data_IF_891458857466
#
_entry.id   IF_891458857466
#
_cell.length_a   1.000
_cell.length_b   1.000
_cell.length_c   1.000
_cell.angle_alpha   90.00
_cell.angle_beta   90.00
_cell.angle_gamma   90.00
#
_symmetry.space_group_name_H-M   'P 1'
#
loop_
_entity.id
_entity.type
_entity.pdbx_description
1 polymer ?
#
# COMPACT_ATOMS: atom_id res chain seq x y z
N UNK A 1 -12.16 -6.48 -21.26
CA UNK A 1 -13.36 -7.15 -21.67
C UNK A 1 -12.96 -7.59 -22.80
N UNK A 2 -13.44 -6.97 -24.00
CA UNK A 2 -13.13 -6.91 -25.61
C UNK A 2 -11.86 -7.08 -25.78
N UNK A 3 -11.43 -8.01 -27.07
CA UNK A 3 -10.14 -7.38 -27.47
C UNK A 3 -10.20 -6.49 -28.54
N UNK A 4 -8.80 -6.14 -29.00
CA UNK A 4 -9.04 -4.94 -29.89
C UNK A 4 -9.41 -5.28 -31.64
N UNK A 5 -10.48 -6.58 -31.34
CA UNK A 5 -11.31 -6.69 -32.52
C UNK A 5 -12.29 -6.73 -32.38
N UNK A 6 -12.77 -6.54 -31.02
CA UNK A 6 -14.34 -6.78 -30.60
C UNK A 6 -14.85 -7.78 -30.13
N UNK A 7 -13.98 -9.05 -30.10
CA UNK A 7 -14.16 -10.16 -29.73
C UNK A 7 -14.20 -10.24 -27.74
N UNK A 8 -14.98 -11.10 -27.21
CA UNK A 8 -15.01 -11.20 -26.15
C UNK A 8 -14.00 -12.12 -25.84
N UNK A 9 -12.78 -11.72 -24.75
CA UNK A 9 -11.93 -12.52 -24.14
C UNK A 9 -12.33 -13.58 -23.52
N UNK A 10 -11.94 -14.84 -23.69
CA UNK A 10 -12.35 -16.30 -23.47
C UNK A 10 -12.70 -16.00 -21.76
N UNK A 11 -11.67 -15.52 -20.72
CA UNK A 11 -11.33 -15.36 -19.81
C UNK A 11 -13.22 -14.71 -19.06
N UNK A 12 -13.53 -13.87 -19.68
CA UNK A 12 -14.89 -13.02 -19.88
C UNK A 12 -16.19 -13.83 -19.80
N UNK A 13 -16.04 -14.87 -20.72
CA UNK A 13 -17.48 -15.25 -20.83
C UNK A 13 -18.22 -16.02 -19.93
N UNK A 14 -17.95 -16.33 -18.75
CA UNK A 14 -18.33 -17.16 -17.80
C UNK A 14 -19.18 -15.55 -16.69
N UNK A 15 -17.99 -14.65 -16.81
CA UNK A 15 -18.65 -13.57 -16.62
C UNK A 15 -20.09 -12.83 -16.82
N UNK A 16 -19.72 -12.57 -17.96
CA UNK A 16 -20.75 -11.75 -19.08
C UNK A 16 -21.96 -13.05 -19.08
N UNK A 17 -21.97 -13.96 -19.17
CA UNK A 17 -23.39 -15.20 -18.25
C UNK A 17 -23.69 -14.59 -17.06
N UNK A 18 -22.81 -14.44 -16.56
CA UNK A 18 -23.54 -14.43 -14.85
C UNK A 18 -23.71 -13.38 -14.64
N UNK A 19 -23.92 -12.73 -15.51
CA UNK A 19 -24.60 -10.99 -15.14
C UNK A 19 -25.89 -11.29 -16.36
N UNK A 20 -25.77 -12.11 -17.51
CA UNK A 20 -27.33 -12.22 -18.28
C UNK A 20 -28.15 -13.00 -17.88
N UNK A 21 -27.58 -13.90 -16.72
CA UNK A 21 -28.59 -14.84 -16.00
C UNK A 21 -29.24 -14.30 -14.68
N UNK A 22 -28.96 -12.57 -14.82
CA UNK A 22 -29.48 -12.05 -13.38
C UNK A 22 -31.22 -11.61 -13.57
N UNK A 23 -32.04 -12.01 -12.42
CA UNK A 23 -33.24 -11.68 -13.22
C UNK A 23 -33.43 -10.61 -13.05
N UNK A 24 -33.84 -9.75 -14.10
CA UNK A 24 -34.39 -8.51 -14.60
C UNK A 24 -35.84 -7.91 -13.30
N UNK A 25 -35.25 -7.17 -12.15
CA UNK A 25 -36.23 -6.86 -11.07
C UNK A 25 -36.29 -5.53 -11.59
N UNK A 26 -36.09 -4.88 -12.81
CA UNK A 26 -36.56 -3.48 -12.80
C UNK A 26 -35.68 -3.65 -14.44
N UNK A 27 -35.98 -2.42 -14.73
CA UNK A 27 -35.51 -2.19 -16.65
C UNK A 27 -34.68 -1.28 -16.67
N UNK A 28 -33.15 -2.54 -16.50
CA UNK A 28 -31.95 -2.70 -17.37
C UNK A 28 -31.40 -3.70 -17.43
N UNK A 29 -29.52 -3.42 -17.76
CA UNK A 29 -28.93 -4.32 -17.88
C UNK A 29 -28.21 -4.72 -16.60
N UNK A 30 -28.19 -6.30 -16.58
CA UNK A 30 -28.11 -7.52 -15.32
C UNK A 30 -26.48 -6.56 -14.68
N UNK A 31 -25.71 -6.64 -14.91
CA UNK A 31 -24.65 -5.16 -14.73
C UNK A 31 -25.57 -3.84 -14.09
N UNK A 32 -26.09 -3.11 -14.19
CA UNK A 32 -26.77 -2.27 -13.42
C UNK A 32 -27.89 -2.76 -12.54
N UNK A 33 -28.40 -3.82 -12.48
CA UNK A 33 -29.21 -4.77 -11.11
C UNK A 33 -28.56 -5.35 -10.42
N UNK A 34 -27.09 -5.83 -10.99
CA UNK A 34 -25.74 -6.36 -9.82
C UNK A 34 -25.41 -4.89 -8.92
N UNK A 35 -25.30 -3.67 -9.56
CA UNK A 35 -24.86 -2.63 -9.05
C UNK A 35 -25.98 -2.14 -7.93
N UNK A 36 -27.16 -2.24 -8.36
CA UNK A 36 -28.33 -1.71 -7.43
C UNK A 36 -28.21 -2.59 -6.22
N UNK A 37 -28.01 -4.23 -6.38
CA UNK A 37 -28.24 -5.04 -5.16
C UNK A 37 -26.75 -4.96 -4.53
N UNK A 38 -25.43 -4.37 -4.87
CA UNK A 38 -24.56 -4.37 -4.41
C UNK A 38 -24.43 -3.28 -3.66
N UNK A 39 -25.35 -1.71 -4.01
CA UNK A 39 -25.19 -0.29 -2.74
C UNK A 39 -26.31 -0.73 -1.77
N UNK A 40 -27.44 -1.68 -2.08
CA UNK A 40 -28.64 -2.22 -0.88
C UNK A 40 -27.78 -2.96 0.06
N UNK A 41 -26.54 -3.85 -0.35
CA UNK A 41 -25.80 -4.80 0.09
C UNK A 41 -24.67 -3.63 1.55
N UNK A 42 -24.01 -2.76 0.47
CA UNK A 42 -23.37 -1.93 1.37
C UNK A 42 -23.92 -0.53 2.72
N UNK A 43 -25.58 -0.92 1.87
CA UNK A 43 -26.15 0.31 3.00
C UNK A 43 -26.67 -1.31 4.32
N UNK A 44 -27.28 -1.89 3.96
CA UNK A 44 -27.49 -3.10 5.31
C UNK A 44 -26.44 -3.53 5.86
N UNK A 45 -25.47 -3.89 5.66
CA UNK A 45 -24.00 -3.93 6.93
C UNK A 45 -23.45 -2.92 7.15
N UNK A 46 -24.20 -1.32 7.03
CA UNK A 46 -23.34 -0.04 7.77
C UNK A 46 -22.42 0.77 7.52
N UNK A 47 -22.17 -0.15 6.13
CA UNK A 47 -20.70 0.55 6.24
C UNK A 47 -20.63 1.62 5.87
N UNK A 48 -21.89 2.39 4.57
CA UNK A 48 -21.80 3.78 4.87
C UNK A 48 -22.08 4.72 6.01
N UNK A 49 -22.41 3.82 7.12
CA UNK A 49 -22.40 4.82 8.61
C UNK A 49 -20.74 4.82 9.37
N UNK A 50 -19.66 4.30 8.99
CA UNK A 50 -18.72 4.01 9.27
C UNK A 50 -17.60 5.27 8.37
N UNK A 51 -18.33 6.29 7.32
CA UNK A 51 -17.50 7.46 6.95
C UNK A 51 -17.91 8.51 7.44
N UNK A 52 -17.02 9.24 8.35
CA UNK A 52 -17.28 10.36 8.68
C UNK A 52 -17.78 11.64 7.61
N UNK A 53 -18.50 12.24 7.98
CA UNK A 53 -19.59 13.43 7.34
C UNK A 53 -20.86 13.00 6.60
N UNK A 54 -21.54 11.82 6.75
CA UNK A 54 -22.88 11.27 6.24
C UNK A 54 -23.90 11.81 6.98
N UNK A 55 -23.69 13.28 6.39
CA UNK A 55 -25.04 13.93 5.79
C UNK A 55 -25.23 13.84 4.19
N UNK A 56 -26.24 13.28 3.80
CA UNK A 56 -26.80 12.80 2.48
C UNK A 56 -25.71 13.03 1.21
N UNK A 57 -24.90 13.76 1.09
CA UNK A 57 -23.62 13.94 0.23
C UNK A 57 -22.19 13.69 0.42
N UNK A 58 -22.17 12.56 1.13
CA UNK A 58 -20.34 11.78 1.90
C UNK A 58 -20.89 10.88 0.38
N UNK A 59 -20.21 10.74 -0.33
CA UNK A 59 -20.60 10.21 -1.78
C UNK A 59 -19.81 8.61 -1.05
N UNK A 60 -20.73 7.77 -0.41
CA UNK A 60 -20.10 6.48 0.02
C UNK A 60 -19.35 5.47 -0.81
N UNK A 61 -18.67 4.73 -0.55
CA UNK A 61 -17.73 3.85 -1.48
C UNK A 61 -18.33 3.23 -2.12
N UNK A 62 -18.84 2.99 -3.46
CA UNK A 62 -19.15 2.60 -4.71
C UNK A 62 -18.61 1.59 -4.93
N UNK A 63 -18.55 0.13 -5.07
CA UNK A 63 -17.69 -0.62 -5.80
C UNK A 63 -18.69 -0.71 -7.28
N UNK A 64 -17.95 -0.92 -8.36
CA UNK A 64 -18.76 -1.39 -9.45
C UNK A 64 -18.50 -3.27 -9.72
N UNK A 65 -19.60 -3.72 -9.92
CA UNK A 65 -20.37 -4.90 -9.87
C UNK A 65 -19.47 -6.04 -11.11
N UNK A 66 -18.84 -5.31 -11.82
CA UNK A 66 -18.17 -5.28 -13.11
C UNK A 66 -16.20 -5.71 -12.73
N UNK A 67 -15.90 -7.16 -12.43
CA UNK A 67 -14.93 -7.35 -11.65
C UNK A 67 -13.85 -7.36 -12.92
N UNK A 68 -12.51 -6.96 -12.44
CA UNK A 68 -11.37 -7.03 -13.75
C UNK A 68 -10.63 -8.46 -13.22
N UNK A 69 -10.73 -9.34 -14.22
CA UNK A 69 -10.45 -10.58 -14.40
C UNK A 69 -8.93 -10.80 -14.91
N UNK A 70 -8.74 -11.39 -14.17
CA UNK A 70 -6.99 -11.91 -14.35
C UNK A 70 -6.69 -13.43 -14.46
N UNK A 71 -6.25 -14.06 -15.50
CA UNK A 71 -5.58 -15.35 -15.51
C UNK A 71 -4.74 -15.27 -14.54
N UNK A 72 -4.65 -17.06 -14.40
CA UNK A 72 -3.82 -17.50 -13.39
C UNK A 72 -2.57 -17.51 -13.77
N UNK A 73 -1.87 -17.53 -14.81
CA UNK A 73 -0.56 -17.23 -15.15
C UNK A 73 -0.46 -15.46 -15.61
N UNK A 74 -0.83 -14.80 -16.14
CA UNK A 74 -1.04 -13.54 -15.99
C UNK A 74 -0.47 -13.26 -14.77
N UNK A 75 -1.45 -13.31 -13.94
CA UNK A 75 -1.55 -12.74 -12.13
C UNK A 75 -0.17 -13.29 -11.38
N UNK A 76 0.50 -14.62 -11.78
CA UNK A 76 1.70 -14.97 -11.32
C UNK A 76 2.93 -14.45 -11.73
N UNK A 77 3.05 -13.74 -13.24
CA UNK A 77 4.03 -12.80 -13.65
C UNK A 77 3.92 -11.80 -13.30
N UNK A 78 2.76 -10.99 -12.53
CA UNK A 78 2.62 -10.01 -12.40
C UNK A 78 3.00 -10.33 -10.80
N UNK A 79 3.00 -10.65 -9.82
CA UNK A 79 3.32 -11.38 -8.08
C UNK A 79 4.76 -11.78 -8.08
N UNK A 80 5.33 -12.28 -9.14
CA UNK A 80 6.89 -12.66 -9.03
C UNK A 80 7.87 -10.92 -9.82
N UNK A 81 7.19 -10.31 -10.32
CA UNK A 81 7.64 -9.14 -10.90
C UNK A 81 7.10 -8.24 -9.32
N UNK A 82 6.44 -7.97 -8.64
CA UNK A 82 5.99 -7.28 -7.48
C UNK A 82 6.82 -7.58 -6.58
N UNK A 83 7.11 -9.05 -5.90
CA UNK A 83 7.77 -9.55 -5.18
C UNK A 83 9.64 -9.09 -4.97
N UNK A 84 9.78 -8.79 -6.93
CA UNK A 84 11.06 -8.70 -6.93
C UNK A 84 11.28 -6.97 -6.61
N UNK A 85 10.09 -6.21 -7.31
CA UNK A 85 10.19 -5.24 -6.88
C UNK A 85 10.15 -4.93 -5.44
N UNK A 86 9.27 -5.41 -4.45
CA UNK A 86 9.22 -5.19 -2.92
C UNK A 86 11.06 -5.45 -2.37
N UNK A 87 11.49 -6.16 -2.40
CA UNK A 87 12.83 -6.72 -2.61
C UNK A 87 13.63 -5.64 -2.89
N UNK A 88 13.82 -5.29 -3.90
CA UNK A 88 14.82 -4.00 -4.57
C UNK A 88 14.90 -2.56 -4.13
N UNK A 89 12.88 -2.09 -3.76
CA UNK A 89 13.34 -1.04 -3.08
C UNK A 89 13.45 -1.38 -1.59
N UNK A 90 13.02 -2.42 -0.93
CA UNK A 90 13.82 -2.60 0.54
C UNK A 90 15.36 -2.76 0.71
N UNK A 91 15.89 -2.83 -0.51
CA UNK A 91 17.21 -3.22 -0.57
C UNK A 91 17.80 -1.57 -0.49
N UNK A 92 17.25 -0.56 -1.61
CA UNK A 92 17.52 0.69 -1.63
C UNK A 92 17.46 1.21 -0.02
N UNK A 93 16.05 0.97 0.50
CA UNK A 93 15.93 1.45 1.41
C UNK A 93 16.70 1.25 2.69
N UNK A 94 17.27 -0.28 2.52
CA UNK A 94 17.78 -0.36 3.22
C UNK A 94 19.50 0.30 3.33
N UNK A 95 20.27 0.57 2.28
CA UNK A 95 21.45 0.85 1.58
C UNK A 95 21.25 2.50 1.97
N UNK A 96 20.63 3.01 1.76
CA UNK A 96 19.63 5.02 2.29
C UNK A 96 19.69 4.71 3.28
N UNK A 97 19.08 4.47 4.21
CA UNK A 97 19.00 4.34 5.95
C UNK A 97 20.48 3.70 6.10
N UNK A 98 21.49 3.33 5.38
CA UNK A 98 22.76 2.52 6.13
C UNK A 98 23.83 3.09 6.14
N UNK A 99 24.28 2.41 5.14
CA UNK A 99 25.86 2.12 4.44
C UNK A 99 26.19 3.40 3.76
N UNK A 100 24.69 3.92 2.69
CA UNK A 100 25.04 4.21 1.90
C UNK A 100 25.71 4.50 0.00
N UNK A 101 26.08 2.65 0.30
CA UNK A 101 27.08 3.00 -1.01
C UNK A 101 26.63 2.82 -2.21
N UNK A 102 24.94 3.12 -2.35
CA UNK A 102 24.41 3.69 -3.96
C UNK A 102 24.87 4.85 -4.02
N UNK A 103 24.84 5.95 -2.87
CA UNK A 103 25.36 7.42 -2.86
C UNK A 103 27.08 7.27 -3.61
N UNK A 104 27.67 6.51 -2.42
CA UNK A 104 28.97 6.61 -2.96
C UNK A 104 29.54 6.17 -4.00
N UNK A 105 28.65 4.98 -4.76
CA UNK A 105 29.36 4.50 -5.94
C UNK A 105 28.87 5.02 -7.21
N UNK A 106 28.01 6.38 -6.83
CA UNK A 106 27.17 7.21 -7.52
C UNK A 106 25.91 6.88 -8.24
N UNK A 107 25.54 5.53 -8.11
CA UNK A 107 24.28 5.04 -8.63
C UNK A 107 23.15 5.70 -8.16
N UNK A 108 22.96 6.37 -7.16
CA UNK A 108 21.96 6.99 -6.93
C UNK A 108 23.01 8.43 -6.48
N UNK A 109 21.53 9.32 -7.63
CA UNK A 109 22.27 10.92 -7.13
C UNK A 109 21.84 11.34 -5.74
N UNK A 110 22.56 12.04 -5.02
CA UNK A 110 22.30 12.23 -3.94
C UNK A 110 20.95 13.47 -3.37
N UNK A 111 20.88 13.91 -4.30
CA UNK A 111 19.68 14.96 -4.46
C UNK A 111 18.11 14.16 -4.57
N UNK A 112 18.45 12.97 -4.72
CA UNK A 112 16.85 12.12 -4.70
C UNK A 112 17.09 11.35 -3.28
N UNK A 113 17.68 11.42 -2.57
CA UNK A 113 17.72 11.17 -1.12
C UNK A 113 17.79 12.25 0.28
N UNK A 114 18.36 13.20 -0.22
CA UNK A 114 18.38 14.42 0.86
C UNK A 114 17.98 15.07 0.76
N UNK A 115 17.46 15.76 -0.85
CA UNK A 115 16.06 16.60 -1.12
C UNK A 115 14.48 16.38 -1.51
N UNK A 116 14.97 14.86 -0.77
CA UNK A 116 13.35 14.08 -0.64
C UNK A 116 12.71 14.51 0.84
N UNK A 117 11.44 14.84 0.92
CA UNK A 117 10.34 15.19 2.06
C UNK A 117 10.28 13.82 2.95
N UNK A 118 10.15 12.88 2.05
CA UNK A 118 9.93 11.63 2.75
C UNK A 118 10.80 10.89 3.46
N UNK A 119 12.30 11.08 3.04
CA UNK A 119 13.48 10.65 3.39
C UNK A 119 13.89 11.66 5.03
N UNK A 120 13.18 10.76 6.39
CA UNK A 120 13.06 10.81 7.60
C UNK A 120 14.99 10.53 8.09
N UNK A 121 15.49 11.98 8.29
CA UNK A 121 17.11 11.78 8.57
C UNK A 121 16.95 11.48 10.08
N UNK A 122 15.69 11.41 11.22
CA UNK A 122 15.55 10.63 12.39
C UNK A 122 15.54 9.19 11.97
N UNK A 123 15.41 8.86 11.45
CA UNK A 123 14.94 7.23 11.10
C UNK A 123 16.68 6.58 10.88
N UNK A 124 17.37 7.52 10.50
CA UNK A 124 19.12 6.75 10.59
C UNK A 124 19.69 7.23 11.67
N UNK A 125 20.23 5.89 11.81
CA UNK A 125 21.42 6.14 13.52
C UNK A 125 22.61 4.95 13.24
N UNK A 126 23.66 5.53 12.96
CA UNK A 126 25.12 5.04 12.86
C UNK A 126 25.30 3.82 13.86
N UNK A 127 24.86 4.12 15.12
CA UNK A 127 24.95 3.66 16.08
C UNK A 127 23.92 2.34 16.67
N UNK A 128 22.89 2.72 15.94
CA UNK A 128 21.78 1.68 15.88
C UNK A 128 21.10 1.11 14.12
N UNK A 129 21.69 0.45 13.35
CA UNK A 129 21.29 0.69 12.11
C UNK A 129 19.65 -0.37 12.17
N UNK A 130 18.53 0.08 11.20
CA UNK A 130 17.29 -0.21 11.26
C UNK A 130 16.89 -1.12 11.10
N UNK A 131 16.00 -2.27 11.97
CA UNK A 131 16.07 -3.30 11.80
C UNK A 131 15.61 -3.20 10.54
N UNK A 132 15.83 -4.81 9.94
CA UNK A 132 15.26 -4.88 8.37
C UNK A 132 14.18 -5.86 8.37
N UNK A 133 13.18 -6.42 7.79
CA UNK A 133 13.46 -5.43 6.32
C UNK A 133 12.66 -3.91 6.95
N UNK A 134 12.78 -2.57 5.84
CA UNK A 134 12.09 -1.44 5.99
C UNK A 134 11.19 -1.66 5.65
N UNK A 135 10.75 -2.43 4.41
CA UNK A 135 9.48 -2.23 3.39
C UNK A 135 9.01 -3.39 4.05
N UNK A 136 7.67 -3.90 4.63
CA UNK A 136 6.97 -4.90 5.20
C UNK A 136 5.76 -5.42 3.81
N UNK A 137 5.22 -3.84 3.65
CA UNK A 137 3.68 -4.13 2.56
C UNK A 137 4.41 -3.12 1.90
N UNK A 138 3.90 -3.80 0.78
CA UNK A 138 4.13 -2.88 -1.17
C UNK A 138 2.80 -3.26 -1.42
N UNK A 139 2.30 -2.11 -2.03
CA UNK A 139 1.26 -1.70 -3.15
C UNK A 139 2.08 -1.12 -4.47
N UNK A 140 1.42 -1.39 -5.65
CA UNK A 140 1.73 -1.17 -6.56
C UNK A 140 0.62 -0.32 -7.44
N UNK A 141 0.51 0.92 -7.98
CA UNK A 141 -0.48 1.22 -9.53
C UNK A 141 -0.03 0.51 -10.57
N UNK A 142 -0.79 -0.43 -11.43
CA UNK A 142 -0.36 -0.84 -12.37
C UNK A 142 -1.53 -0.45 -13.67
N UNK A 143 -0.64 -0.36 -14.65
CA UNK A 143 -1.82 0.27 -15.90
C UNK A 143 -1.66 -0.56 -16.52
N UNK A 144 -2.57 -1.35 -17.85
CA UNK A 144 -2.39 -2.15 -18.86
C UNK A 144 -2.24 -1.79 -20.40
N UNK A 145 -1.04 -1.28 -20.82
CA UNK A 145 -1.00 -0.69 -22.18
C UNK A 145 -1.98 -0.98 -23.21
N UNK A 146 -1.92 0.10 -24.51
CA UNK A 146 -2.66 -0.79 -25.69
C UNK A 146 -1.55 -1.60 -26.29
N UNK A 147 -0.77 -2.12 -25.88
CA UNK A 147 -0.20 -2.79 -26.46
C UNK A 147 -0.51 -4.63 -25.51
N UNK A 148 -1.41 -4.59 -24.82
CA UNK A 148 -2.01 -5.79 -23.72
C UNK A 148 -0.93 -5.75 -22.64
N UNK A 149 0.04 -5.21 -22.54
CA UNK A 149 0.92 -5.41 -21.06
C UNK A 149 0.93 -4.47 -19.83
N UNK A 150 1.71 -5.08 -19.22
CA UNK A 150 1.66 -4.14 -17.90
C UNK A 150 2.27 -3.22 -17.60
N UNK A 151 2.37 -2.61 -17.18
CA UNK A 151 3.29 -1.16 -16.73
C UNK A 151 3.02 -0.65 -15.70
N UNK A 152 4.05 -0.51 -14.64
CA UNK A 152 4.13 0.08 -13.23
C UNK A 152 3.82 1.47 -13.61
N UNK A 153 3.23 2.32 -13.07
CA UNK A 153 2.67 3.43 -13.10
C UNK A 153 3.44 4.13 -11.40
N UNK A 154 2.79 3.33 -10.24
CA UNK A 154 3.27 4.24 -9.30
C UNK A 154 4.00 3.17 -8.56
N UNK A 155 4.39 3.29 -7.13
CA UNK A 155 5.77 2.60 -6.44
C UNK A 155 4.45 2.88 -5.05
N UNK A 156 3.51 2.17 -3.95
CA UNK A 156 3.14 2.50 -2.65
C UNK A 156 4.21 1.62 -1.61
N UNK A 157 4.26 2.87 -0.67
CA UNK A 157 5.53 1.82 0.35
C UNK A 157 5.77 2.79 1.47
N UNK A 158 4.73 3.74 1.63
CA UNK A 158 4.79 4.41 3.21
C UNK A 158 3.18 3.48 3.91
N UNK A 159 2.37 3.69 3.11
CA UNK A 159 0.57 3.40 3.84
C UNK A 159 0.12 1.95 2.96
N UNK A 160 0.99 1.76 1.71
CA UNK A 160 0.00 0.93 1.07
C UNK A 160 -1.17 -0.06 1.25
N UNK A 161 -2.77 1.19 0.89
CA UNK A 161 -4.12 1.19 1.20
C UNK A 161 -4.75 0.28 0.46
N UNK A 162 -5.96 0.25 0.69
CA UNK A 162 -6.70 -0.87 -0.48
C UNK A 162 -6.99 -2.29 -0.04
N UNK A 163 -6.19 -2.82 0.58
CA UNK A 163 -6.76 -4.12 0.86
C UNK A 163 -8.06 -4.24 1.71
N UNK A 164 -8.31 -4.02 2.39
CA UNK A 164 -9.49 -3.96 2.98
C UNK A 164 -10.61 -3.91 2.40
N UNK A 165 -10.36 -2.65 1.35
CA UNK A 165 -11.63 -2.79 0.48
C UNK A 165 -11.72 -3.55 -0.27
N UNK A 166 -10.47 -4.20 -1.08
CA UNK A 166 -10.53 -5.29 -2.01
C UNK A 166 -11.13 -6.88 -1.38
N UNK A 167 -10.91 -6.93 -0.10
CA UNK A 167 -11.98 -7.91 0.72
C UNK A 167 -12.61 -7.58 1.27
N UNK A 168 -13.49 -6.51 1.19
CA UNK A 168 -14.93 -6.18 1.71
C UNK A 168 -15.43 -5.98 -0.12
N UNK A 169 -14.91 -5.47 -0.51
CA UNK A 169 -15.48 -6.08 -2.09
C UNK A 169 -16.35 -7.53 -2.33
N UNK A 170 -14.95 -8.39 -2.08
CA UNK A 170 -14.89 -9.54 -2.66
C UNK A 170 -15.91 -10.31 -1.89
N UNK A 171 -16.08 -10.11 -0.97
CA UNK A 171 -16.85 -10.52 -0.02
C UNK A 171 -18.64 -9.94 -0.22
N UNK A 172 -18.88 -9.09 -0.14
CA UNK A 172 -20.19 -8.20 -0.64
C UNK A 172 -20.46 -9.07 -2.16
N UNK A 173 -19.32 -9.12 -3.42
CA UNK A 173 -19.55 -9.93 -4.87
C UNK A 173 -19.75 -10.94 -4.48
N UNK A 174 -19.58 -11.64 -3.47
CA UNK A 174 -19.53 -12.63 -3.27
C UNK A 174 -21.26 -13.39 -2.95
N UNK A 175 -22.04 -12.53 -1.87
CA UNK A 175 -22.78 -12.38 -1.57
C UNK A 175 -23.81 -12.12 -2.38
N UNK A 176 -23.84 -11.52 -3.05
CA UNK A 176 -24.52 -10.13 -4.24
C UNK A 176 -24.85 -10.99 -5.15
N UNK A 177 -23.86 -11.85 -5.50
CA UNK A 177 -23.45 -12.61 -7.38
C UNK A 177 -22.31 -13.57 -7.18
N UNK A 178 -23.50 -14.62 -6.61
CA UNK A 178 -22.61 -15.73 -6.17
C UNK A 178 -22.17 -16.83 -7.41
N UNK A 179 -23.65 -16.52 -8.18
CA UNK A 179 -23.31 -17.34 -9.68
C UNK A 179 -21.65 -16.84 -10.41
N UNK A 180 -20.96 -16.09 -10.26
CA UNK A 180 -19.81 -15.34 -10.19
C UNK A 180 -18.58 -16.41 -9.69
N UNK A 181 -18.39 -16.13 -8.98
CA UNK A 181 -17.94 -17.57 -7.85
C UNK A 181 -18.04 -18.32 -8.21
N UNK A 182 -19.23 -19.13 -8.49
CA UNK A 182 -19.63 -20.80 -8.68
C UNK A 182 -18.71 -21.11 -10.09
N UNK A 183 -18.52 -20.44 -11.08
CA UNK A 183 -18.62 -21.25 -12.24
C UNK A 183 -16.72 -20.34 -12.31
N UNK A 184 -16.77 -19.90 -11.44
CA UNK A 184 -15.02 -19.42 -11.36
C UNK A 184 -13.88 -20.00 -9.86
N UNK A 185 -13.02 -20.39 -10.45
CA UNK A 185 -12.08 -20.61 -9.32
C UNK A 185 -11.15 -19.21 -9.32
N UNK A 186 -12.07 -18.58 -8.34
CA UNK A 186 -11.09 -17.31 -8.00
C UNK A 186 -10.61 -17.73 -6.81
N UNK A 187 -9.59 -17.21 -6.22
CA UNK A 187 -8.40 -17.12 -5.36
C UNK A 187 -8.77 -16.50 -4.32
N UNK A 188 -8.99 -17.30 -2.95
CA UNK A 188 -9.37 -16.59 -1.72
C UNK A 188 -7.95 -15.77 -1.22
N UNK A 189 -8.69 -14.69 -0.65
CA UNK A 189 -8.34 -13.50 -0.01
C UNK A 189 -7.47 -14.33 1.25
N UNK A 190 -8.08 -14.82 1.73
CA UNK A 190 -8.02 -15.30 3.49
C UNK A 190 -6.04 -15.69 3.78
N UNK A 191 -5.94 -16.30 2.50
CA UNK A 191 -4.60 -17.12 3.26
C UNK A 191 -3.45 -15.73 2.96
N UNK A 192 -3.59 -14.70 2.07
CA UNK A 192 -3.09 -13.47 2.37
C UNK A 192 -2.81 -12.65 3.89
N UNK A 193 -4.58 -12.91 4.52
CA UNK A 193 -3.80 -12.12 5.87
C UNK A 193 -3.47 -13.03 6.55
N UNK A 194 -3.81 -14.64 6.62
CA UNK A 194 -3.08 -15.09 7.61
C UNK A 194 -1.59 -15.29 7.52
N UNK A 195 -1.02 -14.98 6.40
CA UNK A 195 0.70 -14.80 6.33
C UNK A 195 1.52 -13.32 6.51
N UNK A 196 -0.04 -12.35 6.60
CA UNK A 196 0.46 -11.10 6.82
C UNK A 196 0.41 -11.15 8.30
N UNK A 197 -0.66 -11.67 9.42
CA UNK A 197 -0.67 -11.59 10.63
C UNK A 197 0.58 -12.39 11.15
N UNK A 198 1.28 -13.77 10.54
CA UNK A 198 2.42 -14.56 11.05
C UNK A 198 3.26 -13.82 11.00
N UNK A 199 3.38 -12.69 9.94
CA UNK A 199 4.73 -12.34 9.36
C UNK A 199 4.53 -10.80 10.32
N UNK A 200 3.66 -10.33 10.93
CA UNK A 200 3.68 -9.24 12.04
C UNK A 200 4.17 -9.77 13.43
N UNK A 201 3.45 -11.52 13.47
CA UNK A 201 3.72 -11.75 15.12
C UNK A 201 5.57 -12.12 14.99
N UNK A 202 6.05 -12.44 14.20
CA UNK A 202 7.90 -12.59 14.07
C UNK A 202 8.51 -11.38 14.00
N UNK A 203 7.97 -10.18 13.59
CA UNK A 203 8.62 -8.84 13.87
C UNK A 203 8.76 -8.41 14.92
N UNK A 204 7.92 -9.02 16.04
CA UNK A 204 8.65 -8.25 17.50
C UNK A 204 10.07 -8.43 17.99
N UNK A 205 10.43 -7.41 18.45
CA UNK A 205 11.96 -7.28 18.45
C UNK A 205 12.48 -8.12 20.05
N UNK A 206 12.14 -8.92 20.77
CA UNK A 206 12.08 -9.56 21.85
C UNK A 206 11.88 -11.19 21.24
N UNK A 207 11.50 -11.41 20.42
CA UNK A 207 11.19 -12.60 19.90
C UNK A 207 10.37 -13.76 20.94
N UNK A 208 9.27 -12.43 21.85
CA UNK A 208 8.67 -13.08 22.38
C UNK A 208 7.31 -13.74 21.39
N UNK A 209 6.73 -14.93 22.53
CA UNK A 209 5.60 -15.61 21.90
C UNK A 209 4.53 -14.22 22.11
N UNK A 210 3.41 -14.47 21.19
CA UNK A 210 1.99 -13.31 20.92
C UNK A 210 3.35 -12.39 21.00
N UNK A 211 3.32 -11.15 19.80
CA UNK A 211 3.86 -9.87 19.75
C UNK A 211 2.70 -9.67 20.35
N UNK A 212 2.74 -7.96 20.94
CA UNK A 212 1.07 -7.04 21.19
C UNK A 212 1.49 -6.45 19.90
N UNK A 213 0.31 -6.66 19.15
CA UNK A 213 0.55 -5.84 17.69
C UNK A 213 -1.02 -4.54 17.80
N UNK A 214 -0.67 -3.33 17.48
CA UNK A 214 -1.66 -2.21 17.18
C UNK A 214 -1.45 -1.52 15.57
N UNK A 215 -2.50 -1.27 15.40
CA UNK A 215 -2.62 -0.45 14.54
C UNK A 215 -2.86 1.19 14.81
N UNK A 216 -2.09 2.27 14.35
CA UNK A 216 -2.28 3.18 14.46
C UNK A 216 -3.32 3.78 13.86
N UNK A 217 -4.26 4.87 13.66
CA UNK A 217 -4.82 5.68 12.90
C UNK A 217 -4.78 6.90 13.17
N UNK A 218 -5.31 7.92 11.78
CA UNK A 218 -5.35 9.12 12.67
C UNK A 218 -6.84 9.61 12.92
N UNK A 219 -7.16 8.23 13.25
CA UNK A 219 -8.72 8.51 13.91
C UNK A 219 -10.14 8.58 12.22
N UNK A 220 -11.56 8.90 13.32
CA UNK A 220 -12.58 8.77 12.09
C UNK A 220 -12.66 9.41 11.51
N UNK A 221 -12.16 10.51 11.49
CA UNK A 221 -12.18 11.52 9.96
C UNK A 221 -11.52 11.27 8.99
N UNK A 222 -10.91 10.30 8.73
CA UNK A 222 -9.86 9.89 7.75
C UNK A 222 -10.95 8.85 6.45
N UNK A 223 -10.84 9.72 5.42
CA UNK A 223 -11.22 8.69 4.75
C UNK A 223 -11.06 7.41 4.40
N UNK A 224 -10.38 6.69 4.63
CA UNK A 224 -9.72 5.16 5.04
C UNK A 224 -10.13 4.84 6.39
N UNK A 225 -10.52 5.55 7.40
CA UNK A 225 -11.05 4.72 8.48
C UNK A 225 -11.78 3.23 9.04
N UNK A 226 -12.82 3.07 7.72
CA UNK A 226 -12.99 1.96 7.51
C UNK A 226 -12.47 1.12 7.16
N UNK A 227 -11.15 1.14 6.83
CA UNK A 227 -10.64 -0.23 6.13
C UNK A 227 -9.46 -0.53 7.30
N UNK A 228 -9.44 1.05 8.33
CA UNK A 228 -8.26 1.01 9.08
C UNK A 228 -9.17 0.10 10.63
N UNK A 229 -10.73 0.20 10.51
CA UNK A 229 -11.31 -0.34 11.18
C UNK A 229 -11.50 -2.67 10.65
N UNK A 230 -11.55 -2.70 9.69
CA UNK A 230 -11.55 -3.96 8.84
C UNK A 230 -10.18 -4.30 9.16
N UNK A 231 -9.09 -3.90 9.08
CA UNK A 231 -7.93 -4.46 8.94
C UNK A 231 -7.22 -4.86 10.42
N UNK A 232 -7.83 -3.71 11.53
CA UNK A 232 -7.45 -4.43 12.83
C UNK A 232 -8.42 -5.40 13.20
N UNK A 233 -9.47 -5.70 12.69
CA UNK A 233 -10.22 -7.05 12.63
C UNK A 233 -9.58 -8.17 12.26
N UNK A 234 -8.99 -8.07 11.23
CA UNK A 234 -8.76 -9.31 10.41
C UNK A 234 -7.34 -9.48 10.65
N UNK A 235 -6.40 -8.73 11.03
CA UNK A 235 -5.31 -9.30 11.90
C UNK A 235 -5.02 -9.29 13.55
N UNK A 236 -6.33 -9.08 13.57
CA UNK A 236 -6.24 -9.04 15.27
C UNK A 236 -5.43 -8.52 16.40
N UNK A 237 -5.59 -7.42 15.70
CA UNK A 237 -4.78 -6.45 16.53
C UNK A 237 -5.67 -5.12 17.11
N UNK A 238 -5.06 -4.33 17.83
CA UNK A 238 -5.46 -2.82 18.75
C UNK A 238 -5.35 -1.98 17.94
N UNK A 239 -7.06 -1.40 17.21
CA UNK A 239 -7.52 0.24 16.49
C UNK A 239 -6.92 1.42 17.90
N UNK A 240 -5.12 2.00 17.48
CA UNK A 240 -5.23 2.66 18.01
C UNK A 240 -4.68 4.15 17.62
N UNK A 241 -4.92 4.93 18.45
CA UNK A 241 -4.59 6.99 17.78
C UNK A 241 -3.66 7.08 18.72
N UNK A 242 -3.03 7.78 18.44
CA UNK A 242 -2.17 8.56 18.72
C UNK A 242 -2.31 8.91 20.83
N UNK A 243 -3.33 9.73 20.83
CA UNK A 243 -3.85 9.80 21.84
C UNK A 243 -4.33 8.83 22.68
N UNK A 244 -3.84 7.59 22.79
CA UNK A 244 -4.11 6.21 23.30
C UNK A 244 -2.69 5.69 23.48
N UNK A 245 -2.02 5.82 23.46
CA UNK A 245 -0.61 5.56 23.38
C UNK A 245 0.61 6.56 24.06
N UNK A 246 1.70 5.97 25.00
CA UNK A 246 2.72 6.93 25.51
C UNK A 246 3.86 6.15 25.56
N UNK A 247 4.92 6.52 25.16
CA UNK A 247 6.41 6.01 25.75
C UNK A 247 7.35 6.07 27.00
N UNK A 248 7.61 5.13 27.73
CA UNK A 248 7.89 4.97 28.88
C UNK A 248 8.89 4.23 29.03
N UNK A 249 9.78 4.59 29.52
CA UNK A 249 11.14 3.79 29.66
C UNK A 249 12.11 3.33 27.96
N UNK A 250 11.83 3.89 27.42
CA UNK A 250 12.17 3.34 25.92
C UNK A 250 11.00 2.82 25.34
N UNK A 251 10.13 2.44 25.42
CA UNK A 251 8.97 1.34 25.40
C UNK A 251 7.59 1.71 25.25
N UNK A 252 6.96 1.65 23.79
CA UNK A 252 5.69 1.79 23.89
C UNK A 252 4.26 1.00 23.87
N UNK A 253 3.84 2.30 24.85
CA UNK A 253 2.51 1.30 25.27
C UNK A 253 1.16 2.08 24.91
N UNK A 254 0.55 0.87 25.41
CA UNK A 254 -0.96 1.34 25.01
C UNK A 254 -1.74 1.64 26.24
N UNK A 255 -2.29 2.64 26.72
CA UNK A 255 -2.74 3.01 28.17
C UNK A 255 -4.44 2.38 27.90
N UNK A 256 -4.72 2.00 29.04
CA UNK A 256 -5.91 0.87 29.26
C UNK A 256 -6.56 1.25 30.66
N UNK A 257 -7.46 1.19 30.80
CA UNK A 257 -8.38 1.41 31.90
C UNK A 257 -7.76 0.53 33.27
N UNK A 258 -6.94 -0.25 32.94
CA UNK A 258 -5.91 -1.54 33.44
C UNK A 258 -4.55 -1.31 34.15
N UNK A 259 -4.32 0.07 32.92
CA UNK A 259 -2.80 0.13 33.51
C UNK A 259 -2.63 0.29 31.83
N UNK A 260 -0.79 0.08 31.63
CA UNK A 260 -0.28 0.20 30.35
C UNK A 260 0.02 -1.25 30.35
N UNK A 261 -0.49 -1.49 28.50
CA UNK A 261 -0.54 -2.31 28.06
C UNK A 261 1.07 -2.40 26.90
N UNK A 262 2.42 -3.65 26.81
CA UNK A 262 2.97 -3.29 25.88
C UNK A 262 2.47 -3.01 24.41
N UNK A 263 3.33 -2.19 23.55
CA UNK A 263 3.00 -2.37 21.88
C UNK A 263 4.10 -2.89 21.50
N UNK A 264 4.97 -3.79 21.03
CA UNK A 264 6.18 -4.26 20.40
C UNK A 264 6.17 -4.10 18.53
N UNK A 265 4.29 -4.21 17.78
CA UNK A 265 4.76 -3.96 16.68
C UNK A 265 3.45 -2.91 16.63
N UNK A 266 3.86 -2.27 15.44
CA UNK A 266 2.64 -0.89 15.33
C UNK A 266 2.89 -0.55 13.78
N UNK A 267 1.58 -1.46 13.56
CA UNK A 267 1.33 -0.72 11.63
C UNK A 267 0.42 0.58 11.64
N UNK A 268 1.00 1.53 11.09
CA UNK A 268 1.42 2.90 10.91
C UNK A 268 0.11 3.06 9.76
N UNK A 269 -1.20 3.79 10.09
CA UNK A 269 -1.52 4.67 8.80
C UNK A 269 -1.65 5.71 8.82
N UNK A 270 -0.41 6.28 9.49
CA UNK A 270 -0.50 8.27 9.45
C UNK A 270 1.52 8.07 9.09
N UNK A 271 1.10 9.60 8.63
CA UNK A 271 2.38 9.60 7.64
C UNK A 271 3.42 9.29 8.74
N UNK A 272 4.87 8.74 8.42
CA UNK A 272 5.87 9.01 8.86
C UNK A 272 6.97 10.40 9.91
N UNK A 273 6.13 11.44 9.22
CA UNK A 273 7.01 12.55 10.03
C UNK A 273 5.30 13.00 10.92
N UNK A 274 4.76 12.30 10.87
CA UNK A 274 3.53 12.55 12.00
C UNK A 274 3.74 11.90 13.49
N UNK A 275 4.87 10.80 13.73
CA UNK A 275 5.29 10.10 14.43
C UNK A 275 5.59 10.17 16.00
N UNK A 276 6.16 11.51 15.64
CA UNK A 276 7.33 11.77 16.78
C UNK A 276 7.05 13.25 16.87
N UNK A 277 6.47 13.87 17.91
CA UNK A 277 6.83 15.87 17.25
C UNK A 277 8.15 15.81 17.57
N UNK A 278 8.87 15.05 18.88
CA UNK A 278 9.76 15.52 19.09
C UNK A 278 11.16 15.83 18.13
N UNK A 279 10.83 14.57 17.11
CA UNK A 279 12.01 14.73 15.91
C UNK A 279 11.66 15.15 14.61
N UNK A 280 10.42 15.79 14.29
CA UNK A 280 9.39 16.21 13.68
C UNK A 280 9.52 17.58 13.21
N UNK A 281 9.21 18.87 14.35
CA UNK A 281 9.19 19.93 14.51
C UNK A 281 8.36 20.20 15.56
N UNK A 282 8.04 19.39 16.42
CA UNK A 282 6.64 20.05 17.45
C UNK A 282 5.48 19.71 17.57
N UNK A 283 4.91 20.61 16.00
CA UNK A 283 3.75 20.38 15.59
C UNK A 283 3.04 18.84 15.26
N UNK A 284 1.95 18.37 15.90
CA UNK A 284 1.28 16.56 15.22
C UNK A 284 0.87 16.97 16.60
N UNK A 285 0.04 15.48 16.00
CA UNK A 285 -0.76 14.78 16.95
C UNK A 285 0.11 13.44 17.38
N UNK A 286 1.28 13.28 17.35
CA UNK A 286 2.30 11.95 16.97
C UNK A 286 2.45 11.85 18.78
N UNK A 287 3.00 10.52 18.82
CA UNK A 287 3.73 10.13 20.51
C UNK A 287 5.17 10.40 20.44
N UNK A 288 5.23 11.18 21.55
CA UNK A 288 6.77 12.09 21.86
C UNK A 288 7.74 10.54 22.03
N UNK A 289 9.05 10.53 21.79
CA UNK A 289 9.66 9.22 21.84
C UNK A 289 9.33 7.98 21.03
N UNK A 290 8.46 8.14 20.16
CA UNK A 290 8.57 7.00 19.10
C UNK A 290 9.39 6.37 18.36
N UNK A 291 10.31 7.53 17.71
CA UNK A 291 11.28 7.27 17.05
C UNK A 291 12.53 6.52 17.77
N UNK A 292 12.56 7.36 19.04
CA UNK A 292 13.69 6.78 19.79
C UNK A 292 13.31 5.44 20.48
N UNK A 293 11.97 4.74 20.59
CA UNK A 293 12.30 3.38 21.38
C UNK A 293 12.14 2.65 19.77
N UNK A 294 12.14 2.92 18.53
CA UNK A 294 11.93 2.43 17.54
C UNK A 294 13.56 1.77 17.17
N UNK A 295 14.49 3.17 17.55
CA UNK A 295 15.95 3.10 17.10
C UNK A 295 16.53 2.35 18.05
N UNK A 296 15.74 2.14 19.21
CA UNK A 296 16.75 1.21 20.14
C UNK A 296 16.35 -0.20 20.24
N UNK A 297 15.56 -0.44 19.12
CA UNK A 297 14.70 -1.92 19.05
C UNK A 297 13.99 -2.29 20.22
N UNK A 298 13.24 -1.02 20.38
CA UNK A 298 11.82 -1.24 21.57
C UNK A 298 11.01 -2.04 20.81
N UNK A 299 10.51 -0.90 19.44
CA UNK A 299 9.39 -1.11 18.65
C UNK A 299 9.68 -1.05 17.65
N UNK A 300 9.02 -2.01 16.91
CA UNK A 300 8.81 -2.16 15.54
C UNK A 300 7.26 -1.42 14.50
N UNK A 301 7.92 -0.41 14.02
CA UNK A 301 7.39 0.22 13.11
C UNK A 301 6.62 -0.84 11.14
N UNK A 302 5.68 -0.59 11.22
CA UNK A 302 5.44 -1.33 9.98
C UNK A 302 4.22 -0.17 9.15
N UNK A 303 4.77 0.21 7.80
CA UNK A 303 6.64 0.30 7.53
C UNK A 303 6.97 0.90 8.29
N UNK A 304 8.34 1.17 7.86
CA UNK A 304 9.35 2.30 8.51
C UNK A 304 9.14 2.99 8.07
N UNK A 305 8.96 4.22 9.03
CA UNK A 305 8.55 5.78 8.80
C UNK A 305 9.22 6.29 7.41
N UNK A 306 10.19 6.25 7.12
CA UNK A 306 10.82 6.90 6.27
C UNK A 306 10.66 6.37 5.09
N UNK A 307 9.82 4.83 4.25
CA UNK A 307 9.55 4.16 3.36
C UNK A 307 9.21 5.20 1.89
N UNK A 308 8.44 6.11 2.22
CA UNK A 308 7.85 6.84 1.43
C UNK A 308 8.95 7.27 0.28
N UNK A 309 10.07 7.71 0.97
CA UNK A 309 11.58 7.69 0.12
C UNK A 309 11.41 7.03 -1.22
N UNK A 310 11.38 5.92 -1.45
CA UNK A 310 11.03 4.93 -2.85
C UNK A 310 9.89 5.03 -3.53
N UNK A 311 8.72 6.08 -3.04
CA UNK A 311 7.80 6.50 -3.80
C UNK A 311 7.89 7.39 -4.88
N UNK A 312 9.13 7.96 -4.94
CA UNK A 312 9.93 9.14 -5.96
C UNK A 312 9.23 9.04 -7.30
N UNK A 313 9.13 9.36 -7.88
CA UNK A 313 9.21 9.05 -9.67
C UNK A 313 10.19 9.22 -10.21
N UNK A 314 10.76 10.17 -9.62
CA UNK A 314 12.34 10.48 -10.30
C UNK A 314 13.33 9.22 -10.05
N UNK A 315 12.98 8.52 -9.19
CA UNK A 315 13.56 6.77 -9.00
C UNK A 315 13.66 6.41 -9.91
N UNK A 316 12.97 6.23 -10.68
CA UNK A 316 12.23 4.90 -11.57
C UNK A 316 13.24 4.63 -12.82
N UNK A 317 14.26 5.75 -13.28
CA UNK A 317 15.26 5.56 -14.33
C UNK A 317 16.17 4.99 -14.03
N UNK A 318 16.23 4.91 -12.38
CA UNK A 318 17.50 4.23 -11.49
C UNK A 318 17.49 2.86 -11.36
N UNK A 319 16.06 2.60 -11.47
CA UNK A 319 15.82 0.65 -10.70
C UNK A 319 16.21 -0.46 -11.72
N UNK A 320 16.21 -0.20 -13.34
CA UNK A 320 16.87 -1.59 -14.05
C UNK A 320 18.45 -1.48 -13.11
N UNK A 321 19.28 -0.48 -13.29
CA UNK A 321 20.52 -0.88 -12.45
C UNK A 321 20.85 -1.05 -11.47
N UNK A 322 19.89 -0.19 -10.75
CA UNK A 322 19.93 -0.88 -9.15
C UNK A 322 19.31 -2.14 -9.17
N UNK A 323 18.41 -2.73 -9.57
CA UNK A 323 18.23 -4.00 -10.16
C UNK A 323 19.07 -5.27 -10.01
N UNK A 324 20.02 -4.70 -10.97
CA UNK A 324 21.40 -5.50 -11.45
C UNK A 324 22.30 -5.54 -10.22
N UNK A 325 22.63 -4.40 -9.94
CA UNK A 325 23.61 -4.18 -9.05
C UNK A 325 23.28 -4.83 -7.36
N UNK A 326 21.94 -5.06 -7.14
CA UNK A 326 21.04 -5.29 -5.64
C UNK A 326 20.86 -6.73 -5.32
N UNK A 327 20.26 -6.99 -6.69
CA UNK A 327 19.75 -8.56 -6.44
C UNK A 327 20.19 -9.55 -7.57
N UNK A 328 21.07 -8.63 -8.57
CA UNK A 328 22.10 -9.59 -9.56
C UNK A 328 21.01 -10.23 -10.64
N UNK A 329 19.47 -9.14 -10.62
CA UNK A 329 18.59 -9.85 -11.43
C UNK A 329 18.28 -8.54 -12.88
N UNK A 330 17.46 -8.99 -13.77
CA UNK A 330 17.21 -8.21 -14.29
C UNK A 330 15.99 -7.53 -14.21
N UNK A 331 15.44 -6.34 -13.76
CA UNK A 331 14.04 -5.92 -13.71
C UNK A 331 13.19 -6.75 -14.70
N UNK A 332 12.16 -7.10 -13.84
CA UNK A 332 11.05 -7.45 -14.57
C UNK A 332 9.85 -6.98 -14.68
N UNK A 333 9.44 -6.18 -13.91
CA UNK A 333 8.39 -5.61 -14.29
C UNK A 333 9.00 -4.02 -15.01
N UNK A 334 8.41 -3.42 -16.22
CA UNK A 334 8.67 -2.06 -16.43
C UNK A 334 7.80 -1.04 -15.97
N UNK A 335 8.61 0.17 -15.80
CA UNK A 335 7.65 1.13 -15.32
C UNK A 335 7.22 1.73 -16.82
N UNK A 336 6.50 3.29 -16.46
CA UNK A 336 6.46 3.72 -17.68
C UNK A 336 8.04 4.53 -17.66
N UNK A 337 7.73 5.03 -19.20
CA UNK A 337 8.59 6.18 -19.30
C UNK A 337 8.68 7.05 -18.63
N UNK A 338 10.18 7.28 -17.87
CA UNK A 338 10.19 8.44 -16.87
C UNK A 338 11.65 8.79 -17.25
N UNK A 339 12.18 9.93 -17.14
CA UNK A 339 12.85 11.02 -17.20
C UNK A 339 13.04 11.51 -16.14
N UNK A 340 14.45 11.85 -15.22
CA UNK A 340 14.53 13.23 -14.52
C UNK A 340 15.22 14.39 -14.93
N UNK A 341 14.28 15.35 -14.62
CA UNK A 341 14.99 16.67 -15.75
C UNK A 341 16.17 16.87 -15.37
N UNK A 342 16.66 16.46 -14.34
CA UNK A 342 18.24 17.13 -13.51
C UNK A 342 18.82 16.56 -14.33
N UNK A 343 19.04 15.52 -15.29
CA UNK A 343 19.54 14.70 -16.07
C UNK A 343 19.94 15.09 -17.34
N UNK A 344 21.11 15.17 -17.68
CA UNK A 344 21.31 15.87 -19.63
C UNK A 344 20.58 14.98 -20.40
N UNK A 345 19.91 15.51 -21.35
CA UNK A 345 19.36 15.91 -22.29
C UNK A 345 17.47 14.93 -22.12
N UNK A 346 17.14 14.97 -20.81
CA UNK A 346 16.03 14.28 -20.46
C UNK A 346 15.26 16.31 -20.43
N UNK A 347 15.70 17.34 -20.44
CA UNK A 347 15.12 18.57 -20.93
C UNK A 347 14.83 18.79 -22.52
N UNK A 348 15.42 18.18 -23.39
CA UNK A 348 16.20 17.91 -24.71
C UNK A 348 14.62 17.17 -25.32
N UNK A 349 14.70 16.24 -24.43
CA UNK A 349 13.49 14.89 -25.16
C UNK A 349 11.92 15.93 -24.21
N UNK A 350 11.78 15.86 -23.54
CA UNK A 350 10.42 16.71 -23.06
C UNK A 350 10.63 18.11 -24.01
N UNK A 351 11.44 18.84 -24.45
CA UNK A 351 11.19 19.99 -25.11
C UNK A 351 11.10 19.45 -26.80
N UNK A 352 11.31 18.55 -26.90
CA UNK A 352 11.25 18.39 -28.46
C UNK A 352 9.60 17.75 -28.98
N UNK A 353 8.98 17.20 -27.88
CA UNK A 353 7.61 16.70 -28.04
C UNK A 353 6.72 16.85 -26.93
N UNK A 354 6.45 18.36 -26.35
CA UNK A 354 6.18 18.32 -24.86
C UNK A 354 4.59 17.63 -24.55
N UNK A 355 3.40 17.30 -25.37
CA UNK A 355 2.48 16.93 -25.75
C UNK A 355 2.63 15.49 -24.85
N UNK A 356 3.72 14.39 -25.86
CA UNK A 356 3.86 13.46 -24.94
C UNK A 356 4.50 13.36 -23.65
N UNK A 357 4.44 13.68 -22.96
CA UNK A 357 4.75 14.21 -21.66
C UNK A 357 4.12 14.48 -20.54
N UNK A 358 3.96 14.15 -19.28
CA UNK A 358 3.51 14.42 -18.11
C UNK A 358 4.10 15.08 -17.00
N UNK A 359 4.26 16.28 -16.52
CA UNK A 359 4.96 16.83 -15.43
C UNK A 359 4.27 16.38 -14.13
N UNK A 360 5.69 15.98 -13.43
CA UNK A 360 5.42 15.92 -12.29
C UNK A 360 6.16 16.06 -11.25
N UNK A 361 6.45 16.64 -10.35
CA UNK A 361 7.29 16.61 -8.86
C UNK A 361 8.70 15.61 -8.99
N UNK A 362 9.67 15.74 -8.97
CA UNK A 362 10.11 14.47 -8.48
C UNK A 362 9.95 14.34 -7.62
N UNK A 363 9.35 14.25 -6.50
CA UNK A 363 9.32 13.89 -5.03
C UNK A 363 7.29 13.47 -4.87
N UNK A 364 7.16 13.67 -6.10
CA UNK A 364 5.28 13.51 -5.81
C UNK A 364 5.15 11.96 -5.45
N UNK A 365 4.42 11.82 -4.56
CA UNK A 365 4.44 10.64 -3.57
C UNK A 365 5.34 10.25 -2.17
N UNK A 366 6.09 11.07 -2.11
CA UNK A 366 6.73 11.09 -0.60
C UNK A 366 5.46 11.52 0.05
#
# INVERSE_FOLDING_TARGET
>A
MVDGRGQVRPHWRGVLAAFADLPPEHAGSGSAEAARRLDRAFEDEGISSLLPGAGRAARAWRCDPVPLVLPAAEFAELAEGLAQRARLLDAILADCYGPQRLLAERLLPPALVFANPAFLRPARSAAHPPLQPLLHAYAADLIRGPDGRWHLLADRTSRAAGIGHAQENRRMLGRVLPQLFRFQQVRPLRPFFDRWQDSLQRLAPSGRDNAAIALLTPGVHHPLWFEHVLLAGELSCALVEPGDLTVRGGALWLKTLKGLRPVDVLLRRVDGRSLDPLEFGGHGPGVPGMMDAMRHGALRIVNAPGCGMVEAPALAPYLPALCRRLLGEALRLPALETHWLAEPGARAALLADPAAWLLRHAYDGA
#
